data_IF_904756933204
#
_entry.id   IF_904756933204
#
_cell.length_a   1.000
_cell.length_b   1.000
_cell.length_c   1.000
_cell.angle_alpha   90.00
_cell.angle_beta   90.00
_cell.angle_gamma   90.00
#
_symmetry.space_group_name_H-M   'P 1'
#
loop_
_entity.id
_entity.type
_entity.pdbx_description
1 polymer ?
#
# COMPACT_ATOMS: atom_id res chain seq x y z
N UNK A 1 10.57 -24.53 26.01
CA UNK A 1 10.94 -22.96 25.07
C UNK A 1 11.12 -21.95 25.69
N UNK A 2 13.14 -22.31 24.91
CA UNK A 2 14.20 -21.33 26.25
C UNK A 2 13.70 -19.68 26.20
N UNK A 3 14.38 -18.87 26.76
CA UNK A 3 14.37 -17.43 26.77
C UNK A 3 14.50 -16.88 25.89
N UNK A 4 16.06 -17.79 25.17
CA UNK A 4 16.23 -17.59 23.27
C UNK A 4 14.98 -17.39 22.27
N UNK A 5 14.43 -18.40 22.65
CA UNK A 5 13.55 -18.49 21.56
C UNK A 5 12.41 -17.37 21.61
N UNK A 6 12.21 -16.98 22.92
CA UNK A 6 11.31 -15.94 22.66
C UNK A 6 11.81 -14.57 22.43
N UNK A 7 13.08 -14.12 22.29
CA UNK A 7 13.28 -13.05 21.67
C UNK A 7 13.59 -13.54 20.54
N UNK A 8 13.85 -14.34 19.88
CA UNK A 8 14.00 -14.56 18.31
C UNK A 8 12.45 -14.37 17.71
N UNK A 9 11.54 -15.17 18.83
CA UNK A 9 10.39 -14.34 17.78
C UNK A 9 10.01 -13.43 18.03
N UNK A 10 9.91 -12.50 19.19
CA UNK A 10 9.86 -10.90 19.26
C UNK A 10 10.86 -10.50 18.21
N UNK A 11 12.14 -11.06 17.16
CA UNK A 11 12.84 -10.37 16.39
C UNK A 11 11.43 -10.20 15.00
N UNK A 12 11.11 -11.44 14.94
CA UNK A 12 10.72 -11.89 13.53
C UNK A 12 9.46 -10.40 13.75
N UNK A 13 8.97 -11.02 14.92
CA UNK A 13 7.15 -9.94 14.61
C UNK A 13 7.50 -8.75 14.58
N UNK A 14 8.26 -7.96 14.96
CA UNK A 14 9.00 -6.81 14.99
C UNK A 14 9.58 -6.15 13.20
N UNK A 15 10.10 -6.92 13.24
CA UNK A 15 10.48 -6.77 11.32
C UNK A 15 9.38 -7.10 10.68
N UNK A 16 8.55 -7.98 10.56
CA UNK A 16 7.09 -8.05 10.08
C UNK A 16 6.51 -6.86 10.15
N UNK A 17 6.04 -6.18 11.24
CA UNK A 17 5.05 -4.91 11.52
C UNK A 17 6.01 -3.93 11.48
N UNK A 18 7.33 -3.97 11.37
CA UNK A 18 8.07 -2.72 10.48
C UNK A 18 7.84 -2.24 9.04
N UNK A 19 8.30 -3.90 8.28
CA UNK A 19 7.62 -4.27 7.20
C UNK A 19 6.15 -3.96 6.88
N UNK A 20 5.10 -4.28 7.28
CA UNK A 20 4.00 -3.76 7.09
C UNK A 20 3.75 -2.16 7.35
N UNK A 21 3.83 -1.29 7.96
CA UNK A 21 4.16 -0.21 8.57
C UNK A 21 4.89 0.51 6.86
N UNK A 22 5.82 0.15 6.89
CA UNK A 22 6.81 1.07 5.60
C UNK A 22 5.84 0.49 4.38
N UNK A 23 4.76 -0.49 4.05
CA UNK A 23 4.45 -0.65 2.75
C UNK A 23 3.34 0.10 2.95
N UNK A 24 2.68 0.09 4.09
CA UNK A 24 1.29 0.37 4.12
C UNK A 24 1.35 2.14 4.19
N UNK A 25 2.36 3.03 4.15
CA UNK A 25 2.72 4.31 3.94
C UNK A 25 3.19 4.62 2.50
N UNK A 26 3.86 3.55 1.67
CA UNK A 26 4.78 3.67 0.68
C UNK A 26 3.98 4.58 -0.60
N UNK A 27 2.54 3.86 -0.69
CA UNK A 27 1.74 4.35 -1.48
C UNK A 27 0.92 6.24 -1.07
N UNK A 28 1.23 6.50 -0.08
CA UNK A 28 0.78 8.32 0.44
C UNK A 28 1.50 9.04 -0.26
N UNK A 29 3.04 8.95 -0.71
CA UNK A 29 3.77 9.66 -0.77
C UNK A 29 3.49 10.44 -2.39
N UNK A 30 3.52 8.68 -2.93
CA UNK A 30 3.06 8.79 -4.37
C UNK A 30 1.85 9.48 -5.13
N UNK A 31 0.85 9.64 -4.19
CA UNK A 31 -0.38 9.96 -3.87
C UNK A 31 -0.50 11.24 -4.04
N UNK A 32 0.24 11.96 -2.86
CA UNK A 32 0.42 13.55 -2.82
C UNK A 32 1.26 14.12 -3.76
N UNK A 33 2.17 13.18 -4.16
CA UNK A 33 2.36 14.03 -5.86
C UNK A 33 1.59 13.79 -6.56
N UNK A 34 1.27 12.90 -7.32
CA UNK A 34 -0.07 13.03 -7.63
C UNK A 34 -1.01 14.21 -7.37
N UNK A 35 -1.72 14.25 -6.37
CA UNK A 35 -2.70 15.19 -6.03
C UNK A 35 -1.66 16.26 -6.57
N UNK A 36 -0.35 17.13 -5.61
CA UNK A 36 0.39 18.14 -6.02
C UNK A 36 0.69 18.92 -7.38
N UNK A 37 0.95 17.38 -8.70
CA UNK A 37 1.06 17.99 -9.97
C UNK A 37 -0.24 18.03 -10.66
N UNK A 38 -1.36 17.48 -9.78
CA UNK A 38 -2.60 17.30 -10.58
C UNK A 38 -2.03 16.41 -12.12
N UNK A 39 -1.34 15.00 -12.05
CA UNK A 39 -0.84 14.34 -12.80
C UNK A 39 0.00 12.92 -12.26
N UNK A 40 -0.80 12.37 -13.04
CA UNK A 40 -0.12 10.93 -12.76
C UNK A 40 0.62 9.88 -14.13
N UNK A 41 0.50 10.91 -15.24
CA UNK A 41 0.93 10.33 -16.39
C UNK A 41 2.12 10.10 -16.89
N UNK A 42 3.31 10.02 -15.73
CA UNK A 42 4.99 9.57 -15.74
C UNK A 42 4.29 7.78 -14.90
N UNK A 43 3.82 7.38 -14.63
CA UNK A 43 3.46 6.27 -13.68
C UNK A 43 2.94 5.11 -14.74
N UNK A 44 4.18 4.59 -15.14
CA UNK A 44 3.34 3.38 -15.96
C UNK A 44 1.78 2.65 -16.29
N UNK A 45 0.98 2.90 -16.90
CA UNK A 45 -0.18 1.89 -16.62
C UNK A 45 -0.33 0.86 -16.25
N UNK A 46 0.55 -0.22 -16.79
CA UNK A 46 0.33 -1.47 -16.70
C UNK A 46 0.96 -1.46 -15.33
N UNK A 47 1.93 -0.93 -14.17
CA UNK A 47 2.25 -0.97 -13.24
C UNK A 47 1.11 -0.45 -11.93
N UNK A 48 0.52 0.27 -12.60
CA UNK A 48 -0.76 0.98 -11.42
C UNK A 48 -1.64 -0.48 -11.56
N UNK A 49 -1.70 -0.77 -12.73
CA UNK A 49 -2.90 -2.20 -12.93
C UNK A 49 -2.49 -3.34 -11.72
N UNK A 50 -1.37 -3.49 -12.29
CA UNK A 50 -0.50 -4.64 -11.27
C UNK A 50 -0.15 -4.14 -9.72
N UNK A 51 -0.04 -2.98 -9.75
CA UNK A 51 -0.11 -2.73 -8.10
C UNK A 51 -1.71 -2.92 -7.52
N UNK A 52 -2.65 -2.55 -8.57
CA UNK A 52 -4.02 -2.88 -7.39
C UNK A 52 -4.40 -3.70 -8.03
N UNK A 53 -4.28 -4.69 -8.82
CA UNK A 53 -4.67 -6.17 -8.73
C UNK A 53 -3.84 -6.59 -7.23
N UNK A 54 -2.83 -6.19 -7.33
CA UNK A 54 -1.87 -7.13 -5.97
C UNK A 54 -2.58 -6.56 -4.75
N UNK A 55 -3.24 -5.32 -4.50
CA UNK A 55 -3.27 -5.00 -3.35
C UNK A 55 -4.79 -5.42 -3.20
N UNK A 56 -5.63 -6.06 -4.30
CA UNK A 56 -6.81 -6.48 -4.08
C UNK A 56 -6.73 -7.78 -3.90
N UNK A 57 -5.86 -8.69 -4.54
CA UNK A 57 -6.01 -9.96 -4.18
C UNK A 57 -5.14 -10.14 -2.69
N UNK A 58 -4.30 -9.67 -2.59
CA UNK A 58 -3.89 -9.75 -1.24
C UNK A 58 -5.03 -9.46 0.26
N UNK A 59 -5.73 -8.72 -0.16
CA UNK A 59 -6.84 -8.06 0.36
C UNK A 59 -7.62 -8.78 0.84
N UNK A 60 -7.91 -10.23 -0.15
CA UNK A 60 -9.15 -10.66 0.08
C UNK A 60 -8.20 -12.11 0.40
N UNK A 61 -6.73 -12.57 0.16
CA UNK A 61 -5.71 -13.84 0.86
C UNK A 61 -5.95 -13.49 2.22
N UNK A 62 -5.91 -11.91 2.88
CA UNK A 62 -5.25 -12.02 4.22
C UNK A 62 -6.89 -12.44 4.86
N UNK A 63 -7.75 -11.45 4.30
CA UNK A 63 -9.34 -11.79 4.73
C UNK A 63 -9.75 -13.13 5.00
N UNK A 64 -9.27 -14.00 3.96
CA UNK A 64 -9.83 -15.29 3.75
C UNK A 64 -8.54 -16.23 4.66
N UNK A 65 -7.37 -16.08 4.85
CA UNK A 65 -6.55 -16.87 5.83
C UNK A 65 -6.26 -16.03 7.56
N UNK A 66 -6.61 -14.95 7.46
CA UNK A 66 -6.17 -14.52 8.92
C UNK A 66 -7.32 -13.83 9.64
N UNK A 67 -8.63 -13.76 9.01
CA UNK A 67 -9.89 -12.82 9.58
C UNK A 67 -9.59 -11.53 9.58
N UNK A 68 -9.87 -10.59 10.34
CA UNK A 68 -9.47 -9.46 10.59
C UNK A 68 -8.39 -8.88 10.78
N UNK A 69 -7.25 -9.30 10.77
CA UNK A 69 -6.02 -8.85 10.84
C UNK A 69 -5.89 -7.33 10.62
N UNK A 70 -6.08 -6.75 11.58
CA UNK A 70 -5.86 -5.28 11.35
C UNK A 70 -5.05 -4.26 10.91
N UNK A 71 -3.78 -4.67 11.67
CA UNK A 71 -2.40 -4.09 10.75
C UNK A 71 -2.43 -4.34 9.30
N UNK A 72 -2.58 -5.27 8.40
CA UNK A 72 -2.64 -6.05 7.24
C UNK A 72 -3.46 -5.25 6.15
N UNK A 73 -4.69 -5.19 7.01
CA UNK A 73 -5.88 -4.51 5.85
C UNK A 73 -6.04 -3.03 6.20
N UNK A 74 -5.13 -2.19 7.55
CA UNK A 74 -4.94 -1.13 7.24
C UNK A 74 -4.06 -0.93 6.06
N UNK A 75 -2.64 -1.50 6.10
CA UNK A 75 -2.04 -1.48 4.64
C UNK A 75 -3.04 -1.36 3.12
N UNK A 76 -3.63 -2.57 3.10
CA UNK A 76 -4.27 -2.60 1.53
C UNK A 76 -4.84 -1.57 1.76
N UNK A 77 -5.83 -1.22 2.92
CA UNK A 77 -7.03 -0.32 2.75
C UNK A 77 -6.34 0.82 2.17
N UNK A 78 -5.06 1.14 3.41
CA UNK A 78 -4.60 2.47 2.95
C UNK A 78 -3.89 2.93 1.59
N UNK A 79 -3.14 1.53 0.87
CA UNK A 79 -2.94 1.40 -0.38
C UNK A 79 -3.52 1.95 -1.33
N UNK A 80 -5.22 1.11 -1.33
CA UNK A 80 -6.14 0.99 -1.87
C UNK A 80 -6.36 2.46 -2.74
N UNK A 81 -6.59 3.28 -1.23
CA UNK A 81 -6.74 4.96 -0.64
C UNK A 81 -6.11 5.46 -1.57
N UNK A 82 -4.20 5.23 -1.62
CA UNK A 82 -3.52 5.98 -2.49
C UNK A 82 -4.05 5.70 -3.60
N UNK A 83 -4.02 4.62 -4.13
CA UNK A 83 -4.08 4.15 -5.48
C UNK A 83 -5.40 4.74 -6.39
N UNK A 84 -6.56 4.76 -5.49
CA UNK A 84 -7.89 5.78 -6.35
C UNK A 84 -7.32 7.15 -6.39
N UNK A 85 -6.80 7.84 -5.97
CA UNK A 85 -5.88 9.26 -6.08
C UNK A 85 -5.23 9.19 -6.94
N UNK A 86 -4.54 7.85 -7.29
CA UNK A 86 -3.14 8.23 -8.47
C UNK A 86 -3.79 7.58 -9.60
N UNK A 87 -4.46 7.02 -9.88
CA UNK A 87 -5.56 6.54 -10.71
C UNK A 87 -6.70 7.97 -11.51
N UNK A 88 -7.15 8.28 -10.30
CA UNK A 88 -8.01 9.73 -10.75
C UNK A 88 -7.07 10.42 -11.07
N UNK A 89 -5.98 11.07 -10.67
CA UNK A 89 -5.06 11.94 -11.62
C UNK A 89 -4.41 11.23 -12.99
N UNK A 90 -4.13 9.89 -13.10
CA UNK A 90 -3.70 9.24 -14.56
C UNK A 90 -4.92 9.79 -15.51
N UNK A 91 -6.27 9.68 -15.15
CA UNK A 91 -7.17 9.03 -15.92
C UNK A 91 -8.03 11.06 -16.23
N UNK A 92 -7.85 11.98 -15.11
CA UNK A 92 -8.41 13.04 -14.96
C UNK A 92 -7.32 14.15 -14.92
N UNK A 93 -6.35 13.98 -15.24
CA UNK A 93 -5.22 14.98 -15.11
C UNK A 93 -5.85 16.52 -15.14
N UNK A 94 -5.13 17.51 -13.73
CA UNK A 94 -5.83 18.40 -13.81
C UNK A 94 -4.76 19.52 -15.11
N UNK A 95 -5.85 20.20 -15.93
CA UNK A 95 -5.82 20.92 -16.56
C UNK A 95 -4.34 22.35 -16.05
N UNK A 96 -3.18 21.93 -16.25
CA UNK A 96 -2.36 23.46 -15.80
C UNK A 96 -2.62 24.13 -16.88
N UNK A 97 -3.30 25.48 -16.14
CA UNK A 97 -3.03 26.68 -17.08
C UNK A 97 -1.16 27.12 -16.72
N UNK A 98 -0.91 26.81 -18.32
CA UNK A 98 0.71 27.07 -18.96
C UNK A 98 0.75 28.36 -18.75
#
# INVERSE_FOLDING_TARGET
>A
MGNSDNIQLLFIESIGWLGAIFFAVCGIPQAYQSWKLGSSRELSALFLWAWTMGELLMTLYVILKHGFDGPLLLNYVGNLIALVVIIYYKIYPRAIAD
#
